data_IF_416917183479
#
_entry.id   IF_416917183479
#
_cell.length_a   1.000
_cell.length_b   1.000
_cell.length_c   1.000
_cell.angle_alpha   90.00
_cell.angle_beta   90.00
_cell.angle_gamma   90.00
#
_symmetry.space_group_name_H-M   'P 1'
#
loop_
_entity.id
_entity.type
_entity.pdbx_description
1 polymer ?
#
# COMPACT_ATOMS: atom_id res chain seq x y z
N UNK A 1 34.84 -24.78 -35.27
CA UNK A 1 34.36 -26.47 -35.31
C UNK A 1 33.99 -26.45 -34.16
N UNK A 2 32.55 -26.93 -34.16
CA UNK A 2 31.83 -28.07 -33.44
C UNK A 2 31.63 -27.82 -31.40
N UNK A 3 30.49 -27.43 -31.05
CA UNK A 3 29.46 -28.05 -29.64
C UNK A 3 30.38 -28.93 -28.65
N UNK A 4 29.48 -28.90 -27.47
CA UNK A 4 29.15 -28.52 -26.22
C UNK A 4 30.17 -29.39 -24.97
N UNK A 5 29.44 -28.42 -23.64
CA UNK A 5 28.99 -29.43 -22.83
C UNK A 5 27.53 -29.58 -21.96
N UNK A 6 26.82 -30.31 -22.01
CA UNK A 6 26.60 -31.58 -20.75
C UNK A 6 26.07 -31.04 -19.64
N UNK A 7 24.69 -31.22 -19.24
CA UNK A 7 23.88 -31.31 -18.32
C UNK A 7 24.62 -32.74 -17.27
N UNK A 8 24.45 -32.68 -15.63
CA UNK A 8 24.29 -33.27 -14.56
C UNK A 8 23.14 -34.03 -14.18
N UNK A 9 22.75 -34.62 -14.00
CA UNK A 9 21.92 -35.53 -13.01
C UNK A 9 22.18 -35.27 -12.03
N UNK A 10 20.73 -35.62 -10.97
CA UNK A 10 21.07 -35.44 -9.84
C UNK A 10 20.15 -37.02 -9.07
N UNK A 11 20.91 -37.80 -8.55
CA UNK A 11 20.60 -39.13 -7.57
C UNK A 11 19.49 -39.22 -7.04
N UNK A 12 19.41 -40.42 -6.73
CA UNK A 12 18.20 -40.61 -5.32
C UNK A 12 18.78 -41.10 -4.18
N UNK A 13 18.06 -40.76 -2.97
CA UNK A 13 18.21 -41.64 -1.54
C UNK A 13 16.90 -42.19 -1.01
N UNK A 14 17.13 -42.96 -0.24
CA UNK A 14 16.07 -44.08 0.46
C UNK A 14 16.71 -44.00 1.84
N UNK A 15 15.42 -44.50 2.62
CA UNK A 15 15.51 -44.93 3.91
C UNK A 15 15.61 -43.80 5.09
N UNK A 16 14.69 -44.41 5.90
CA UNK A 16 14.15 -45.67 6.77
C UNK A 16 12.99 -44.69 7.58
N UNK A 17 12.25 -45.45 8.28
CA UNK A 17 11.52 -45.69 9.62
C UNK A 17 10.08 -46.51 9.27
N UNK A 18 10.32 -47.66 9.59
CA UNK A 18 9.81 -48.69 11.07
C UNK A 18 7.85 -49.05 11.20
N UNK A 19 8.16 -50.01 10.87
CA UNK A 19 7.40 -51.62 11.80
C UNK A 19 5.63 -51.29 11.82
N UNK A 20 5.13 -51.93 11.19
CA UNK A 20 4.09 -52.96 11.90
C UNK A 20 2.81 -52.47 12.21
N UNK A 21 1.55 -53.17 11.61
CA UNK A 21 0.62 -54.24 11.55
C UNK A 21 -0.05 -54.54 11.33
N UNK A 22 -0.55 -55.62 10.64
CA UNK A 22 -1.44 -56.21 10.29
C UNK A 22 -2.95 -55.88 9.91
N UNK A 23 -3.30 -56.91 9.02
CA UNK A 23 -4.81 -57.38 8.56
C UNK A 23 -4.74 -57.47 7.54
N UNK A 24 -5.34 -58.72 7.23
CA UNK A 24 -5.71 -59.63 5.85
C UNK A 24 -7.64 -59.23 5.68
N UNK A 25 -7.40 -59.15 4.56
CA UNK A 25 -8.65 -59.78 3.92
C UNK A 25 -8.18 -60.05 2.56
N UNK A 26 -9.61 -61.53 2.14
CA UNK A 26 -9.16 -62.09 1.00
C UNK A 26 -9.84 -61.68 -0.38
N UNK A 27 -9.43 -61.81 -1.14
CA UNK A 27 -9.91 -62.17 -2.46
C UNK A 27 -10.65 -63.41 -2.91
N UNK A 28 -11.91 -63.01 -3.40
CA UNK A 28 -13.05 -63.52 -3.80
C UNK A 28 -13.77 -62.98 -4.71
N UNK A 29 -14.26 -63.48 -6.19
CA UNK A 29 -15.14 -62.68 -7.31
C UNK A 29 -14.77 -62.00 -8.45
N UNK A 30 -15.33 -63.38 -9.49
CA UNK A 30 -15.14 -63.63 -10.56
C UNK A 30 -16.18 -62.56 -11.30
N UNK A 31 -16.05 -61.41 -12.37
CA UNK A 31 -16.34 -61.21 -13.40
C UNK A 31 -18.22 -60.91 -13.59
N UNK A 32 -18.26 -59.39 -14.27
CA UNK A 32 -18.69 -59.27 -15.18
C UNK A 32 -19.08 -57.69 -15.84
N UNK A 33 -18.54 -57.00 -16.87
CA UNK A 33 -19.44 -55.82 -16.94
C UNK A 33 -18.61 -54.92 -16.71
N UNK A 34 -17.50 -54.07 -17.35
CA UNK A 34 -17.49 -52.53 -17.84
C UNK A 34 -18.25 -51.89 -18.26
N UNK A 35 -19.21 -51.26 -17.55
CA UNK A 35 -19.92 -49.52 -17.76
C UNK A 35 -18.92 -48.64 -17.28
N UNK A 36 -18.03 -47.95 -18.28
CA UNK A 36 -17.45 -46.62 -17.63
C UNK A 36 -18.58 -45.66 -17.02
N UNK A 37 -18.65 -45.58 -16.15
CA UNK A 37 -19.56 -44.59 -15.15
C UNK A 37 -18.56 -43.42 -15.17
N UNK A 38 -18.45 -42.30 -16.02
CA UNK A 38 -17.72 -41.23 -16.02
C UNK A 38 -18.50 -40.30 -14.93
N UNK A 39 -17.94 -39.63 -13.73
CA UNK A 39 -18.52 -38.89 -12.84
C UNK A 39 -17.62 -37.42 -13.21
N UNK A 40 -19.10 -36.52 -12.82
CA UNK A 40 -19.02 -35.21 -13.47
C UNK A 40 -18.23 -34.24 -12.52
N UNK A 41 -17.07 -33.94 -12.67
CA UNK A 41 -15.79 -33.41 -11.80
C UNK A 41 -14.99 -32.53 -12.74
N UNK A 42 -15.38 -32.85 -14.33
CA UNK A 42 -14.23 -31.63 -14.94
C UNK A 42 -15.02 -30.90 -16.14
N UNK A 43 -16.52 -30.75 -16.32
CA UNK A 43 -17.10 -29.86 -17.45
C UNK A 43 -16.68 -28.23 -17.14
N UNK A 44 -16.88 -27.54 -18.15
CA UNK A 44 -16.81 -26.27 -18.05
C UNK A 44 -18.02 -25.63 -17.60
N UNK A 45 -18.45 -24.61 -17.11
CA UNK A 45 -19.82 -24.11 -16.81
C UNK A 45 -21.03 -24.25 -17.89
N UNK A 46 -20.41 -23.60 -18.79
CA UNK A 46 -21.30 -23.59 -20.13
C UNK A 46 -22.04 -24.91 -20.84
N UNK A 47 -21.26 -25.95 -20.48
CA UNK A 47 -22.07 -27.52 -20.62
C UNK A 47 -22.68 -27.61 -19.85
N UNK A 48 -22.71 -27.44 -18.21
CA UNK A 48 -23.49 -28.04 -17.44
C UNK A 48 -24.78 -27.03 -17.68
N UNK A 49 -24.79 -25.99 -18.06
CA UNK A 49 -25.86 -25.10 -18.56
C UNK A 49 -26.81 -25.60 -19.68
N UNK A 50 -26.22 -25.63 -20.81
CA UNK A 50 -26.65 -26.46 -21.59
C UNK A 50 -26.78 -27.93 -21.65
N UNK A 51 -26.58 -28.57 -21.06
CA UNK A 51 -27.04 -30.01 -20.42
C UNK A 51 -28.32 -29.98 -19.63
N UNK A 52 -28.46 -28.88 -19.08
CA UNK A 52 -29.75 -28.96 -17.82
C UNK A 52 -31.02 -28.34 -19.39
N UNK A 53 -30.69 -27.21 -19.68
CA UNK A 53 -31.09 -26.60 -20.56
C UNK A 53 -32.53 -27.58 -22.13
N UNK A 54 -31.45 -28.60 -22.01
CA UNK A 54 -31.29 -29.83 -22.72
C UNK A 54 -32.67 -30.66 -22.17
N UNK A 55 -32.19 -31.14 -20.80
CA UNK A 55 -33.33 -31.71 -19.85
C UNK A 55 -34.90 -31.23 -19.77
N UNK A 56 -35.01 -29.93 -20.01
CA UNK A 56 -35.97 -28.90 -19.37
C UNK A 56 -37.07 -28.49 -20.68
N UNK A 57 -36.21 -29.14 -21.84
CA UNK A 57 -37.15 -28.72 -23.24
C UNK A 57 -37.58 -29.62 -23.95
N UNK A 58 -38.74 -30.66 -23.88
CA UNK A 58 -39.12 -32.08 -24.57
C UNK A 58 -38.99 -31.74 -25.92
N UNK A 59 -38.54 -33.65 -26.21
CA UNK A 59 -37.94 -33.81 -27.57
C UNK A 59 -38.68 -33.18 -29.05
N UNK A 60 -40.41 -32.48 -28.53
CA UNK A 60 -41.07 -32.37 -29.44
C UNK A 60 -40.67 -30.65 -29.95
N UNK A 61 -40.19 -29.70 -29.37
CA UNK A 61 -39.24 -28.36 -29.42
C UNK A 61 -38.53 -28.15 -29.54
N UNK A 62 -37.15 -29.55 -29.94
CA UNK A 62 -36.42 -29.13 -30.43
C UNK A 62 -36.01 -29.08 -32.19
N UNK A 63 -36.93 -29.37 -32.57
CA UNK A 63 -37.01 -29.37 -34.37
C UNK A 63 -37.17 -28.12 -34.69
N UNK A 64 -38.33 -27.21 -33.73
CA UNK A 64 -38.47 -25.86 -34.61
C UNK A 64 -37.29 -24.90 -34.38
N UNK A 65 -36.41 -25.29 -32.99
CA UNK A 65 -35.20 -24.59 -32.64
C UNK A 65 -34.05 -24.96 -33.61
N UNK A 66 -33.95 -25.86 -34.00
CA UNK A 66 -32.97 -25.90 -35.14
C UNK A 66 -32.73 -25.34 -35.83
N UNK A 67 -33.99 -24.62 -36.95
CA UNK A 67 -33.79 -23.74 -37.85
C UNK A 67 -32.93 -22.39 -37.21
N UNK A 68 -33.55 -22.16 -36.01
CA UNK A 68 -33.29 -20.72 -35.36
C UNK A 68 -31.95 -20.90 -34.65
N UNK A 69 -31.18 -21.91 -34.33
CA UNK A 69 -29.86 -22.06 -33.65
C UNK A 69 -28.76 -21.90 -35.09
N UNK A 70 -29.07 -22.75 -36.21
CA UNK A 70 -28.66 -22.50 -37.71
C UNK A 70 -28.71 -20.95 -38.35
N UNK A 71 -29.64 -20.20 -37.90
CA UNK A 71 -30.11 -18.77 -38.18
C UNK A 71 -29.31 -17.97 -37.24
N UNK A 72 -29.10 -18.78 -36.05
CA UNK A 72 -28.54 -17.30 -35.17
C UNK A 72 -26.95 -18.09 -35.00
N UNK A 73 -26.63 -18.81 -35.69
CA UNK A 73 -24.92 -19.21 -35.83
C UNK A 73 -24.53 -19.01 -37.37
N UNK A 74 -25.82 -18.85 -38.19
CA UNK A 74 -25.45 -18.10 -39.04
C UNK A 74 -25.30 -16.77 -39.62
N UNK A 75 -26.06 -15.63 -38.44
CA UNK A 75 -25.87 -14.83 -38.13
C UNK A 75 -24.21 -13.98 -37.44
N UNK A 76 -24.10 -14.59 -36.72
CA UNK A 76 -22.74 -15.07 -35.96
C UNK A 76 -21.39 -15.04 -36.68
N UNK A 77 -21.81 -15.62 -38.17
CA UNK A 77 -20.55 -16.01 -39.31
C UNK A 77 -20.76 -14.84 -40.37
N UNK A 78 -21.70 -14.28 -40.40
CA UNK A 78 -21.86 -13.27 -41.61
C UNK A 78 -21.51 -11.49 -40.95
N UNK A 79 -21.77 -11.22 -39.12
CA UNK A 79 -21.46 -10.38 -38.59
C UNK A 79 -19.77 -10.90 -38.24
N UNK A 80 -19.25 -10.61 -39.30
CA UNK A 80 -17.38 -11.11 -39.41
C UNK A 80 -16.77 -10.33 -37.60
N UNK A 81 -16.02 -11.02 -37.44
CA UNK A 81 -15.26 -11.04 -35.76
C UNK A 81 -14.79 -9.35 -36.21
N UNK A 82 -15.27 -8.38 -35.47
CA UNK A 82 -14.27 -7.00 -35.17
C UNK A 82 -14.06 -7.28 -33.65
N UNK A 83 -12.37 -7.56 -33.93
CA UNK A 83 -11.78 -8.05 -32.62
C UNK A 83 -12.57 -7.82 -31.47
N UNK A 84 -13.26 -8.62 -30.60
CA UNK A 84 -13.68 -8.64 -29.47
C UNK A 84 -12.54 -9.47 -28.46
N UNK A 85 -11.37 -9.51 -29.01
CA UNK A 85 -10.02 -9.62 -28.68
C UNK A 85 -9.54 -7.98 -28.14
N UNK A 86 -9.62 -7.11 -28.30
CA UNK A 86 -9.48 -5.57 -28.00
C UNK A 86 -10.56 -4.94 -27.22
N UNK A 87 -12.25 -5.17 -27.29
CA UNK A 87 -12.89 -4.94 -26.51
C UNK A 87 -12.93 -6.22 -24.67
N UNK A 88 -12.37 -7.51 -25.05
CA UNK A 88 -12.56 -8.15 -24.13
C UNK A 88 -10.79 -7.88 -22.85
N UNK A 89 -9.86 -7.59 -23.48
CA UNK A 89 -8.86 -7.09 -23.05
C UNK A 89 -8.74 -5.17 -22.59
N UNK A 90 -9.92 -4.58 -22.95
CA UNK A 90 -10.01 -3.30 -21.90
C UNK A 90 -11.13 -3.38 -21.45
N UNK A 91 -12.05 -4.58 -20.85
CA UNK A 91 -12.91 -4.18 -19.97
C UNK A 91 -11.98 -5.71 -19.14
N UNK A 92 -11.24 -6.09 -19.49
CA UNK A 92 -10.11 -6.91 -18.77
C UNK A 92 -9.17 -5.71 -17.50
N UNK A 93 -8.74 -4.84 -18.89
CA UNK A 93 -7.79 -3.44 -17.94
C UNK A 93 -8.39 -2.69 -17.15
N UNK A 94 -9.56 -2.63 -17.12
CA UNK A 94 -10.71 -1.92 -16.42
C UNK A 94 -10.91 -2.32 -15.29
N UNK A 95 -11.60 -3.56 -14.44
CA UNK A 95 -11.71 -4.62 -14.12
C UNK A 95 -10.04 -5.04 -13.18
N UNK A 96 -9.46 -4.88 -13.90
CA UNK A 96 -8.04 -5.03 -13.26
C UNK A 96 -7.33 -3.10 -12.50
N UNK A 97 -8.34 -2.62 -13.30
CA UNK A 97 -7.92 -1.23 -12.47
C UNK A 97 -9.02 -0.70 -11.57
N UNK A 98 -10.17 -1.50 -11.44
CA UNK A 98 -11.04 -1.48 -10.67
C UNK A 98 -11.30 -2.69 -8.95
N UNK A 99 -9.76 -3.40 -9.56
CA UNK A 99 -9.04 -4.31 -8.02
C UNK A 99 -8.36 -3.67 -7.77
N UNK A 100 -7.54 -2.89 -8.78
CA UNK A 100 -6.19 -2.48 -8.10
C UNK A 100 -6.59 -0.91 -7.12
N UNK A 101 -8.02 -0.94 -7.02
CA UNK A 101 -8.48 0.47 -6.27
C UNK A 101 -8.73 -0.13 -5.11
N UNK A 102 -7.71 -1.08 -4.41
CA UNK A 102 -7.13 -0.96 -2.69
C UNK A 102 -7.91 0.53 -2.87
N UNK A 103 -9.22 0.34 -1.90
CA UNK A 103 -9.64 1.26 -0.96
C UNK A 103 -8.78 2.48 -0.41
N UNK A 104 -8.08 3.18 -1.32
CA UNK A 104 -7.27 4.26 -1.19
C UNK A 104 -7.79 5.22 -0.49
N UNK A 105 -8.04 5.46 0.90
CA UNK A 105 -8.65 6.18 1.83
C UNK A 105 -7.83 7.71 2.06
N UNK A 106 -8.62 8.47 1.46
CA UNK A 106 -8.00 9.86 1.44
C UNK A 106 -8.85 10.78 1.77
N UNK A 107 -8.63 12.02 2.18
CA UNK A 107 -9.38 13.19 2.68
C UNK A 107 -9.02 14.25 1.67
N UNK A 108 -10.06 15.13 1.85
CA UNK A 108 -9.54 16.64 1.49
C UNK A 108 -9.58 17.53 1.90
N UNK A 109 -8.62 18.62 2.14
CA UNK A 109 -8.65 19.82 2.65
C UNK A 109 -9.62 20.91 1.82
N UNK A 110 -10.73 21.12 2.38
CA UNK A 110 -11.49 22.15 1.35
C UNK A 110 -11.06 23.12 1.08
N UNK A 111 -10.50 23.84 1.99
CA UNK A 111 -9.50 25.48 2.18
C UNK A 111 -8.76 25.46 1.03
N UNK A 112 -7.78 24.46 0.15
CA UNK A 112 -6.98 24.11 -0.91
C UNK A 112 -7.16 23.35 -1.57
N UNK A 113 -8.01 22.45 -1.60
CA UNK A 113 -8.73 21.44 -2.61
C UNK A 113 -7.45 20.09 -2.55
N UNK A 114 -6.38 20.33 -1.92
CA UNK A 114 -5.69 19.22 -1.53
C UNK A 114 -5.86 18.48 -1.24
N UNK A 115 -5.62 16.93 -1.78
CA UNK A 115 -6.09 15.68 -1.44
C UNK A 115 -4.91 15.17 -0.76
N UNK A 116 -5.25 14.79 0.32
CA UNK A 116 -4.24 13.49 1.53
C UNK A 116 -4.29 11.98 1.35
N UNK A 117 -3.74 11.13 1.05
CA UNK A 117 -3.69 10.08 1.70
C UNK A 117 -3.88 9.83 2.80
N UNK A 118 -4.69 8.82 3.46
CA UNK A 118 -4.99 8.01 4.85
C UNK A 118 -3.65 6.51 5.39
N UNK A 119 -3.65 6.99 6.26
CA UNK A 119 -3.22 5.53 6.53
C UNK A 119 -3.61 5.37 8.57
N UNK A 120 -4.28 4.28 8.66
CA UNK A 120 -4.66 3.87 10.02
C UNK A 120 -3.60 3.82 10.63
N UNK A 121 -3.23 3.80 11.78
CA UNK A 121 -2.25 3.34 12.94
C UNK A 121 -3.11 2.84 14.63
N UNK A 122 -3.31 2.26 14.72
CA UNK A 122 -4.36 1.39 15.85
C UNK A 122 -5.72 2.54 15.40
N UNK A 123 -6.09 3.57 16.44
CA UNK A 123 -6.99 3.86 16.73
C UNK A 123 -7.14 5.54 16.20
N UNK A 124 -5.83 5.67 15.10
CA UNK A 124 -5.59 6.95 14.74
C UNK A 124 -5.77 7.12 13.31
N UNK A 125 -5.97 7.90 12.56
CA UNK A 125 -6.20 8.02 11.14
C UNK A 125 -4.38 9.16 10.92
N UNK A 126 -4.07 8.94 10.00
CA UNK A 126 -2.87 9.81 9.68
C UNK A 126 -2.60 10.44 8.57
N UNK A 127 -2.52 11.55 7.83
CA UNK A 127 -2.14 12.30 6.49
C UNK A 127 -0.87 11.40 6.08
N UNK A 128 -0.92 10.92 4.86
CA UNK A 128 0.40 10.10 4.43
C UNK A 128 1.30 11.12 3.65
N UNK A 129 0.74 12.42 3.20
CA UNK A 129 1.55 13.69 3.15
C UNK A 129 1.21 14.59 3.91
N UNK A 130 2.90 15.53 3.63
CA UNK A 130 3.25 16.47 4.47
C UNK A 130 1.95 17.48 4.33
N UNK A 131 1.60 18.35 5.18
CA UNK A 131 0.62 19.31 4.78
C UNK A 131 1.14 20.86 4.15
N UNK A 132 0.25 20.88 2.66
CA UNK A 132 1.05 21.82 2.13
C UNK A 132 -0.32 23.12 2.12
N UNK A 133 -1.07 23.04 3.03
CA UNK A 133 -2.09 24.30 3.06
C UNK A 133 -1.35 25.77 3.41
N UNK A 134 -1.11 27.04 2.80
CA UNK A 134 -0.47 27.87 3.13
C UNK A 134 -1.05 28.64 4.00
N UNK A 135 -0.67 29.13 4.94
CA UNK A 135 -0.60 30.14 6.06
C UNK A 135 0.94 31.53 6.09
N UNK A 136 0.66 32.74 6.60
CA UNK A 136 1.53 33.68 6.74
C UNK A 136 2.70 33.24 6.93
N UNK A 137 3.00 32.18 8.02
CA UNK A 137 4.07 31.72 8.78
C UNK A 137 4.52 30.09 7.79
N UNK A 138 4.32 30.14 6.61
CA UNK A 138 4.70 28.67 5.82
C UNK A 138 5.46 29.02 4.89
N UNK A 139 6.16 28.20 4.37
CA UNK A 139 7.54 28.08 3.94
C UNK A 139 7.64 27.07 2.56
N UNK A 140 7.82 27.35 1.16
CA UNK A 140 8.16 26.38 0.93
C UNK A 140 9.58 25.80 0.46
N UNK A 141 10.44 24.57 0.65
CA UNK A 141 12.03 24.78 0.91
C UNK A 141 12.56 25.73 -0.38
N UNK A 142 13.61 26.38 -0.20
CA UNK A 142 13.56 27.14 -1.24
C UNK A 142 12.91 28.38 -1.58
N UNK A 143 12.04 28.73 -1.25
CA UNK A 143 10.84 29.25 -2.02
C UNK A 143 10.21 28.69 -3.16
N UNK A 144 10.36 27.57 -3.21
CA UNK A 144 9.83 27.18 -4.95
C UNK A 144 8.81 26.03 -4.24
N UNK A 145 7.93 26.06 -5.31
CA UNK A 145 6.62 25.88 -5.57
C UNK A 145 6.48 24.33 -5.61
N UNK A 146 7.78 23.89 -6.71
CA UNK A 146 8.06 22.29 -6.37
C UNK A 146 8.21 21.69 -5.75
N UNK A 147 8.98 22.32 -4.50
CA UNK A 147 9.50 22.00 -3.40
C UNK A 147 8.36 21.71 -2.06
N UNK A 148 7.45 22.67 -2.63
CA UNK A 148 5.81 22.64 -1.70
C UNK A 148 5.17 21.28 -2.26
N UNK A 149 5.24 20.91 -3.68
CA UNK A 149 4.50 19.95 -4.41
C UNK A 149 4.63 18.52 -3.83
N UNK A 150 6.24 18.63 -3.63
CA UNK A 150 7.23 17.10 -3.60
C UNK A 150 6.93 16.77 -2.04
N UNK A 151 7.39 18.02 -0.86
CA UNK A 151 7.68 17.86 0.54
C UNK A 151 6.85 18.08 1.42
N UNK A 152 5.91 19.21 0.76
CA UNK A 152 4.68 19.97 1.43
C UNK A 152 5.61 21.33 1.77
N UNK A 153 5.11 21.95 3.17
CA UNK A 153 4.95 23.50 3.75
C UNK A 153 5.76 22.94 4.87
N UNK A 154 6.93 24.04 5.06
CA UNK A 154 7.16 23.66 6.22
C UNK A 154 7.00 25.54 7.03
N UNK A 155 6.12 25.01 8.61
CA UNK A 155 5.25 26.02 8.88
C UNK A 155 6.11 26.46 10.73
N UNK A 156 5.86 27.84 10.80
CA UNK A 156 5.95 27.88 12.07
C UNK A 156 5.20 27.45 12.96
N UNK A 157 5.67 27.19 14.76
CA UNK A 157 4.98 26.12 15.24
C UNK A 157 3.31 26.96 15.15
N UNK A 158 3.53 27.95 15.81
CA UNK A 158 2.06 28.79 15.83
C UNK A 158 1.15 28.90 14.89
N UNK A 159 1.58 28.46 13.68
CA UNK A 159 0.81 28.33 12.25
C UNK A 159 0.50 26.78 11.75
N UNK A 160 1.13 26.05 12.62
CA UNK A 160 1.40 24.51 12.74
C UNK A 160 0.01 23.83 13.75
N UNK A 161 0.09 24.67 14.84
CA UNK A 161 -0.72 24.41 15.45
C UNK A 161 -2.66 24.41 14.84
N UNK A 162 -2.37 25.96 13.89
CA UNK A 162 -3.79 26.21 13.39
C UNK A 162 -3.71 25.55 11.79
N UNK A 163 -2.70 24.94 11.46
CA UNK A 163 -2.70 24.53 9.80
C UNK A 163 -3.33 23.27 9.66
N UNK A 164 -3.97 22.26 10.57
CA UNK A 164 -4.88 21.01 10.14
C UNK A 164 -6.09 21.24 9.55
N UNK A 165 -6.68 20.91 8.81
CA UNK A 165 -8.17 21.12 8.38
C UNK A 165 -8.91 20.71 9.27
N UNK A 166 -10.37 21.26 9.87
CA UNK A 166 -11.49 20.55 10.38
C UNK A 166 -11.97 19.19 11.10
N UNK A 167 -11.73 18.29 11.92
CA UNK A 167 -11.42 17.32 12.30
C UNK A 167 -10.78 16.42 12.04
N UNK A 168 -9.16 17.57 12.25
CA UNK A 168 -7.39 16.98 11.94
C UNK A 168 -6.98 18.35 13.21
N UNK A 169 -6.24 17.43 13.43
CA UNK A 169 -5.51 18.15 14.26
C UNK A 169 -3.58 17.90 14.03
N UNK A 170 -2.41 18.75 14.57
CA UNK A 170 -1.21 18.68 14.31
C UNK A 170 -1.05 17.58 15.88
N UNK A 171 -0.09 16.58 15.62
CA UNK A 171 -0.12 15.51 16.44
C UNK A 171 0.26 15.89 17.59
N UNK A 172 0.17 15.63 18.99
CA UNK A 172 1.12 15.63 20.17
C UNK A 172 1.99 14.75 20.51
N UNK A 173 2.81 14.43 21.19
CA UNK A 173 3.68 13.84 21.74
C UNK A 173 3.29 12.12 22.03
N UNK A 174 1.60 12.08 22.28
CA UNK A 174 1.38 10.72 22.19
C UNK A 174 1.02 10.36 21.39
N UNK A 175 0.40 10.90 20.68
CA UNK A 175 0.35 10.49 18.62
C UNK A 175 1.41 9.63 18.18
N UNK A 176 2.64 10.50 18.73
CA UNK A 176 3.64 10.46 18.14
C UNK A 176 4.03 9.01 18.57
N UNK A 177 4.29 8.89 19.46
CA UNK A 177 4.84 7.54 20.67
C UNK A 177 3.62 6.96 19.91
N UNK A 178 2.45 6.33 20.12
CA UNK A 178 1.65 5.53 19.37
C UNK A 178 1.95 5.25 17.97
N UNK A 179 2.36 5.94 17.72
CA UNK A 179 2.64 5.73 15.94
C UNK A 179 4.11 5.15 16.30
N UNK A 180 5.06 5.59 16.54
CA UNK A 180 6.39 4.67 17.14
C UNK A 180 6.31 3.44 17.53
N UNK A 181 4.94 2.87 18.38
CA UNK A 181 5.21 2.29 18.93
C UNK A 181 4.07 0.88 18.17
N UNK A 182 3.75 1.46 17.30
CA UNK A 182 3.05 0.41 16.34
C UNK A 182 4.09 0.04 15.20
N UNK A 183 5.19 0.77 14.94
CA UNK A 183 6.41 1.06 13.96
C UNK A 183 7.23 0.31 14.30
N UNK A 184 7.60 0.02 15.54
CA UNK A 184 8.74 -1.11 16.09
C UNK A 184 8.40 -2.06 15.94
N UNK A 185 6.97 -2.26 16.72
CA UNK A 185 6.36 -3.90 16.32
C UNK A 185 7.03 -4.58 14.82
N UNK A 186 7.19 -3.68 14.07
CA UNK A 186 7.31 -4.65 12.83
C UNK A 186 8.62 -5.38 13.23
N UNK A 187 10.07 -4.60 13.91
CA UNK A 187 11.09 -4.72 14.18
C UNK A 187 10.94 -6.50 14.81
N UNK A 188 9.68 -6.12 15.80
CA UNK A 188 9.72 -7.61 16.73
C UNK A 188 9.02 -8.68 15.70
N UNK A 189 8.09 -8.70 15.04
CA UNK A 189 7.62 -9.64 14.59
C UNK A 189 8.84 -10.45 13.64
N UNK A 190 9.98 -9.69 13.21
CA UNK A 190 10.81 -10.38 11.97
C UNK A 190 12.38 -10.13 12.46
N UNK A 191 12.58 -11.31 13.15
CA UNK A 191 14.14 -10.69 14.14
C UNK A 191 15.18 -9.96 12.84
N UNK A 192 15.69 -8.79 12.74
CA UNK A 192 16.08 -8.17 12.01
C UNK A 192 15.32 -7.15 10.71
N UNK A 193 14.18 -6.87 11.50
CA UNK A 193 13.13 -6.21 10.59
C UNK A 193 13.29 -4.42 10.51
N UNK A 194 12.68 -3.74 9.51
CA UNK A 194 13.11 -2.50 10.04
C UNK A 194 12.57 -1.86 11.44
N UNK A 195 13.69 -0.91 11.83
CA UNK A 195 13.20 -0.21 13.27
C UNK A 195 11.70 0.89 12.86
N UNK A 196 11.31 1.47 13.60
CA UNK A 196 10.27 2.74 13.65
C UNK A 196 10.89 3.64 12.84
N UNK A 197 11.82 4.10 12.69
CA UNK A 197 12.05 4.77 11.50
C UNK A 197 12.24 4.54 9.96
N UNK A 198 12.76 3.51 9.55
CA UNK A 198 12.78 2.41 8.45
C UNK A 198 11.52 2.73 7.99
N UNK A 199 10.45 1.76 8.56
CA UNK A 199 9.34 1.66 8.61
C UNK A 199 8.49 2.60 8.32
N UNK A 200 8.88 3.66 8.40
CA UNK A 200 8.44 5.40 8.14
C UNK A 200 8.69 5.82 6.73
N UNK A 201 9.87 6.20 7.35
CA UNK A 201 9.96 6.38 5.66
C UNK A 201 9.74 6.00 4.50
N UNK A 202 9.90 7.24 3.57
CA UNK A 202 9.30 6.93 2.45
C UNK A 202 10.54 6.06 1.79
N UNK A 203 10.15 5.79 0.63
CA UNK A 203 11.69 4.32 -0.35
C UNK A 203 12.44 5.28 -1.13
N UNK A 204 11.94 6.60 -1.51
CA UNK A 204 12.90 7.09 -2.26
C UNK A 204 12.86 8.80 -1.72
N UNK A 205 13.47 9.79 -1.81
CA UNK A 205 13.81 10.88 -1.91
C UNK A 205 15.04 11.23 -0.52
N UNK A 206 15.24 10.26 0.04
CA UNK A 206 16.39 10.32 1.10
C UNK A 206 17.50 10.22 0.02
N UNK A 207 18.69 11.03 1.03
CA UNK A 207 20.23 10.52 0.41
C UNK A 207 21.05 9.78 0.73
N UNK A 208 21.30 9.13 -0.36
CA UNK A 208 21.92 7.82 -0.30
C UNK A 208 23.58 7.57 0.18
N UNK A 209 23.42 6.81 1.02
CA UNK A 209 25.31 6.88 1.61
C UNK A 209 25.10 5.10 1.49
N UNK A 210 26.41 4.84 1.36
CA UNK A 210 27.34 3.65 1.32
C UNK A 210 26.77 2.55 3.02
N UNK A 211 25.88 1.73 2.90
CA UNK A 211 25.17 0.58 3.94
C UNK A 211 24.28 1.48 4.67
N UNK A 212 23.51 2.81 4.39
CA UNK A 212 22.05 3.41 4.76
C UNK A 212 20.90 2.30 4.39
N UNK A 213 20.28 1.91 5.60
CA UNK A 213 19.18 1.78 5.33
C UNK A 213 18.12 2.30 4.47
N UNK A 214 17.23 1.99 3.23
CA UNK A 214 16.21 2.71 2.83
C UNK A 214 15.37 2.71 3.34
N UNK A 215 14.22 3.56 2.78
CA UNK A 215 13.09 3.56 3.75
C UNK A 215 12.31 2.40 2.84
N UNK A 216 11.72 1.58 4.03
CA UNK A 216 10.73 0.55 3.70
C UNK A 216 9.09 1.42 3.02
N UNK A 217 8.85 2.10 3.69
CA UNK A 217 7.38 2.72 4.34
C UNK A 217 6.79 1.17 4.57
N UNK A 218 6.64 0.74 4.98
CA UNK A 218 5.43 -0.66 5.78
C UNK A 218 4.39 -0.32 6.09
N UNK A 219 4.33 0.90 6.39
CA UNK A 219 2.77 1.73 7.22
C UNK A 219 2.34 2.50 6.09
N UNK A 220 2.97 2.60 4.93
CA UNK A 220 2.26 3.37 4.27
C UNK A 220 2.04 5.08 4.22
N UNK A 221 3.28 5.58 5.44
CA UNK A 221 3.29 7.10 6.25
C UNK A 221 4.36 7.75 5.48
N UNK A 222 5.00 7.04 4.18
CA UNK A 222 5.72 8.02 3.24
C UNK A 222 6.45 9.17 3.43
N UNK A 223 7.37 9.03 4.95
CA UNK A 223 7.87 10.39 5.39
C UNK A 223 8.77 10.42 4.49
N UNK A 224 8.58 12.06 3.91
CA UNK A 224 9.58 12.64 2.75
C UNK A 224 10.64 13.73 3.44
N UNK A 225 12.22 13.53 3.26
CA UNK A 225 12.66 14.34 3.89
C UNK A 225 13.27 15.79 3.25
N UNK A 226 11.93 16.21 3.95
CA UNK A 226 11.43 17.76 3.26
C UNK A 226 12.96 19.05 3.76
N UNK A 227 14.21 18.39 5.00
CA UNK A 227 14.94 19.58 5.73
C UNK A 227 13.86 20.13 6.56
N UNK A 228 14.46 21.66 6.63
CA UNK A 228 13.70 22.69 7.54
C UNK A 228 14.23 23.84 7.31
N UNK A 229 13.46 25.25 7.50
CA UNK A 229 14.30 26.17 7.65
C UNK A 229 14.47 26.77 8.93
N UNK A 230 15.60 27.39 9.10
CA UNK A 230 16.08 28.46 10.29
C UNK A 230 15.21 29.36 10.52
N UNK A 231 16.05 29.91 11.40
CA UNK A 231 15.34 31.04 12.02
C UNK A 231 15.90 32.71 10.98
N UNK A 232 17.13 32.45 10.45
CA UNK A 232 17.76 33.27 9.72
C UNK A 232 16.95 33.13 8.44
N UNK A 233 16.14 31.97 7.78
CA UNK A 233 15.83 32.06 6.87
C UNK A 233 16.33 31.03 5.81
N UNK A 234 17.37 30.75 6.36
CA UNK A 234 18.37 29.33 5.39
C UNK A 234 17.57 28.19 5.45
N UNK A 235 17.93 27.34 4.70
CA UNK A 235 17.24 26.27 4.35
C UNK A 235 18.27 24.99 4.74
N UNK A 236 17.97 23.88 5.60
CA UNK A 236 19.04 23.30 5.66
C UNK A 236 18.53 21.37 5.41
N UNK A 237 19.11 20.75 5.12
CA UNK A 237 18.88 19.21 5.81
C UNK A 237 18.12 18.42 4.44
N UNK A 238 17.58 18.68 3.71
CA UNK A 238 16.87 18.25 2.18
C UNK A 238 17.16 16.80 2.20
N UNK A 239 16.41 15.98 2.24
CA UNK A 239 17.58 14.85 1.94
C UNK A 239 18.08 13.96 2.61
N UNK A 240 18.43 14.63 3.91
CA UNK A 240 18.65 14.27 5.41
C UNK A 240 18.32 13.95 5.81
N UNK A 241 16.72 14.86 6.81
CA UNK A 241 15.92 14.79 7.70
C UNK A 241 14.59 15.28 7.34
N UNK A 242 13.80 14.45 8.28
CA UNK A 242 12.51 15.08 7.89
C UNK A 242 12.20 15.39 9.61
N UNK A 243 11.52 16.73 9.51
CA UNK A 243 11.11 16.75 10.67
C UNK A 243 10.02 17.34 10.93
N UNK A 244 9.05 16.59 12.29
CA UNK A 244 7.58 17.39 12.59
C UNK A 244 7.38 17.78 13.31
N UNK A 245 6.66 18.41 13.41
CA UNK A 245 6.12 19.87 14.74
C UNK A 245 5.30 18.55 15.51
N UNK A 246 5.18 18.78 16.82
CA UNK A 246 4.69 18.25 17.50
C UNK A 246 3.71 19.54 18.38
N UNK A 247 2.91 18.82 18.57
CA UNK A 247 1.62 20.14 19.45
C UNK A 247 2.27 20.25 20.89
N UNK A 248 2.66 19.62 21.19
CA UNK A 248 3.41 19.49 22.53
C UNK A 248 4.54 20.20 22.97
N UNK A 249 4.07 21.43 23.88
CA UNK A 249 4.96 22.43 24.11
C UNK A 249 6.15 21.68 24.93
N UNK A 250 7.31 22.45 24.60
CA UNK A 250 8.37 21.88 26.00
C UNK A 250 8.42 22.41 26.94
N UNK A 251 9.10 24.17 26.91
CA UNK A 251 8.80 25.18 27.76
C UNK A 251 8.07 26.29 27.37
N UNK A 252 8.77 27.38 27.82
CA UNK A 252 8.39 29.33 27.39
C UNK A 252 9.04 28.98 26.15
N UNK A 253 10.12 28.43 25.31
CA UNK A 253 10.80 29.29 24.30
C UNK A 253 10.67 27.67 23.23
N UNK A 254 10.39 26.63 24.03
CA UNK A 254 10.20 25.44 23.02
C UNK A 254 9.64 24.20 22.84
N UNK A 255 9.28 23.80 21.49
CA UNK A 255 8.15 22.57 21.27
C UNK A 255 9.00 21.51 20.84
N UNK A 256 8.29 20.51 20.97
CA UNK A 256 8.60 18.82 20.62
C UNK A 256 8.57 19.09 19.26
N UNK A 257 9.79 18.14 18.71
CA UNK A 257 10.26 17.76 17.34
C UNK A 257 10.34 16.54 17.11
N UNK A 258 10.10 15.69 15.83
CA UNK A 258 10.22 14.36 15.93
C UNK A 258 10.63 14.52 13.92
N UNK A 259 11.58 13.16 14.74
CA UNK A 259 12.74 13.40 13.52
C UNK A 259 13.08 12.11 12.88
N UNK A 260 13.10 12.00 11.73
CA UNK A 260 13.94 10.93 10.94
C UNK A 260 15.36 11.36 10.36
N UNK A 261 16.07 10.63 10.17
CA UNK A 261 17.32 11.04 9.80
C UNK A 261 17.78 9.73 8.95
N UNK A 262 18.81 10.12 7.42
CA UNK A 262 18.91 9.21 6.29
C UNK A 262 19.46 7.89 6.97
N UNK A 263 20.47 7.55 7.79
CA UNK A 263 20.96 6.38 8.23
C UNK A 263 20.50 6.27 9.49
N UNK A 264 19.13 6.47 10.34
CA UNK A 264 18.37 6.21 10.67
C UNK A 264 17.63 5.06 10.87
N UNK A 265 17.49 4.34 11.70
CA UNK A 265 16.89 3.21 12.15
C UNK A 265 15.54 3.56 13.25
N UNK A 266 15.49 4.30 13.82
CA UNK A 266 14.64 5.22 14.61
C UNK A 266 13.73 5.99 14.21
N UNK A 267 12.79 6.48 15.05
CA UNK A 267 11.59 7.40 15.13
C UNK A 267 12.35 8.14 16.26
N UNK A 268 12.86 9.31 16.03
CA UNK A 268 13.65 10.06 17.44
C UNK A 268 13.01 11.35 17.63
N UNK A 269 12.69 11.83 18.52
CA UNK A 269 12.03 13.11 19.42
C UNK A 269 13.42 13.93 20.38
N UNK A 270 13.16 15.34 19.96
CA UNK A 270 14.23 16.01 20.58
C UNK A 270 13.13 17.49 20.64
N UNK A 271 13.65 18.46 21.54
CA UNK A 271 13.71 19.58 21.20
C UNK A 271 13.72 20.77 20.30
N UNK A 272 12.64 21.46 19.25
CA UNK A 272 13.13 22.38 18.53
C UNK A 272 13.15 23.89 19.08
N UNK A 273 14.29 24.60 19.08
CA UNK A 273 14.82 25.83 19.72
C UNK A 273 13.97 26.69 18.48
N UNK A 274 13.65 28.12 19.04
CA UNK A 274 13.26 28.91 19.61
C UNK A 274 12.07 29.49 19.82
N UNK A 275 11.23 29.75 20.45
CA UNK A 275 9.85 30.48 19.93
C UNK A 275 10.00 31.82 20.22
N UNK A 276 10.67 31.99 20.96
CA UNK A 276 11.32 33.42 20.90
C UNK A 276 12.09 34.43 20.83
N UNK A 277 12.73 35.41 19.79
CA UNK A 277 13.40 36.02 19.62
C UNK A 277 13.00 37.34 20.40
N UNK A 278 14.32 37.95 20.69
CA UNK A 278 13.65 39.54 21.47
C UNK A 278 13.10 40.12 20.77
N UNK A 279 12.77 39.77 19.39
CA UNK A 279 11.93 41.05 18.83
C UNK A 279 10.46 40.07 18.51
N UNK A 280 10.25 39.66 19.11
CA UNK A 280 8.87 38.80 18.92
C UNK A 280 8.73 37.85 18.14
N UNK A 281 9.44 37.71 16.77
CA UNK A 281 9.83 36.68 15.52
C UNK A 281 10.44 35.71 15.56
N UNK A 282 10.36 34.66 15.80
CA UNK A 282 11.12 33.13 15.63
C UNK A 282 10.08 32.28 15.43
N UNK A 283 10.86 31.48 13.94
CA UNK A 283 9.88 30.18 13.58
C UNK A 283 10.98 29.75 12.81
N UNK A 284 11.57 28.50 13.26
CA UNK A 284 12.09 27.45 12.55
C UNK A 284 11.00 26.98 11.79
N UNK A 285 11.29 26.24 10.62
CA UNK A 285 10.38 25.84 9.57
C UNK A 285 10.39 24.50 9.82
N UNK A 286 9.17 23.38 10.37
CA UNK A 286 9.03 21.72 10.10
C UNK A 286 7.95 21.43 9.76
N UNK A 287 8.09 20.33 9.15
CA UNK A 287 6.64 19.82 8.60
C UNK A 287 5.60 19.69 9.36
N UNK A 288 4.51 19.76 8.97
CA UNK A 288 3.29 18.89 9.77
C UNK A 288 3.00 17.54 8.95
N UNK A 289 1.73 16.87 9.90
CA UNK A 289 1.72 15.75 9.50
C UNK A 289 0.20 15.43 10.59
N UNK A 290 -0.93 15.69 9.51
CA UNK A 290 -2.29 15.93 10.73
C UNK A 290 -2.51 14.63 10.84
N UNK A 291 -3.17 14.48 12.10
CA UNK A 291 -3.57 13.41 13.02
C UNK A 291 -5.54 13.85 13.39
N UNK A 292 -6.26 12.00 13.17
CA UNK A 292 -7.20 12.62 13.94
C UNK A 292 -7.77 11.20 14.72
N UNK A 293 -7.79 10.93 15.83
CA UNK A 293 -8.47 10.43 16.66
C UNK A 293 -9.41 9.24 15.79
N UNK A 294 -10.28 8.19 16.06
CA UNK A 294 -11.21 7.73 15.66
C UNK A 294 -12.05 7.35 17.07
N UNK A 295 -13.26 8.13 17.55
CA UNK A 295 -14.20 7.47 18.30
C UNK A 295 -14.34 5.97 18.46
N UNK A 296 -13.82 5.36 19.47
CA UNK A 296 -14.03 3.50 19.72
C UNK A 296 -15.64 3.71 20.04
#
# INVERSE_FOLDING_TARGET
>A
RCSPPRVPEYTTAARALSRSSLGKIRYVGRNRGARLALHPSGMPFFLRCFYIFLKKVGFRMMIRYSAFLLYFFGFLALCGCRDSSEEYSKVQKIHELETLSVDLKTTSDVRDRKMYRIISSGNRDWMAENLNFQTENSWCYRDSIEYCEKYGRLYSWEDAMKACPEGWKLPDNDDWQALRKVADQYKLRKRGGPGAGTALMSKEGWRRAIDTPSGSDMLGFAALPGGMRKLDGSYQDLKSYAFFWSATKGDSTRAYVWDLWYNGTGLSSGYGSELYSPDGTIWNGFSVRCVRRLAL
#
